data_IF_611806411306
#
_entry.id   IF_611806411306
#
_cell.length_a   1.000
_cell.length_b   1.000
_cell.length_c   1.000
_cell.angle_alpha   90.00
_cell.angle_beta   90.00
_cell.angle_gamma   90.00
#
_symmetry.space_group_name_H-M   'P 1'
#
loop_
_entity.id
_entity.type
_entity.pdbx_description
1 polymer ?
#
# COMPACT_ATOMS: atom_id res chain seq x y z
N UNK A 1 -11.42 -1.36 3.83
CA UNK A 1 -10.77 -2.38 4.58
C UNK A 1 -10.22 -3.93 3.20
N UNK A 2 -9.33 -4.54 4.30
CA UNK A 2 -9.41 -5.50 2.86
C UNK A 2 -10.45 -6.82 2.69
N UNK A 3 -11.69 -6.61 3.60
CA UNK A 3 -12.63 -7.35 3.04
C UNK A 3 -13.64 -6.84 2.26
N UNK A 4 -13.34 -5.23 1.70
CA UNK A 4 -14.48 -4.92 0.22
C UNK A 4 -13.31 -4.98 -0.96
N UNK A 5 -12.26 -5.37 -0.61
CA UNK A 5 -11.45 -5.34 -2.31
C UNK A 5 -11.52 -6.61 -3.13
N UNK A 6 -12.22 -7.60 -2.84
CA UNK A 6 -12.56 -8.70 -3.59
C UNK A 6 -14.13 -8.22 -4.56
N UNK A 7 -15.43 -7.57 -3.87
CA UNK A 7 -16.34 -6.83 -4.35
C UNK A 7 -16.25 -5.90 -4.97
N UNK A 8 -14.97 -4.76 -4.98
CA UNK A 8 -14.56 -3.78 -5.49
C UNK A 8 -13.66 -4.52 -6.82
N UNK A 9 -12.88 -5.47 -6.80
CA UNK A 9 -12.14 -6.40 -7.76
C UNK A 9 -13.13 -6.71 -9.00
N UNK A 10 -14.19 -7.01 -8.99
CA UNK A 10 -15.31 -7.63 -9.01
C UNK A 10 -15.85 -6.21 -10.07
N UNK A 11 -16.40 -5.41 -9.70
CA UNK A 11 -16.87 -4.10 -9.99
C UNK A 11 -15.23 -3.58 -11.00
N UNK A 12 -14.62 -3.54 -10.56
CA UNK A 12 -13.63 -3.12 -11.65
C UNK A 12 -13.06 -3.70 -13.01
N UNK A 13 -13.19 -5.43 -13.08
CA UNK A 13 -13.63 -5.98 -13.95
C UNK A 13 -14.87 -6.16 -14.82
N UNK A 14 -15.96 -5.66 -14.26
CA UNK A 14 -17.48 -5.76 -14.71
C UNK A 14 -17.12 -4.19 -15.36
N UNK A 15 -16.52 -3.38 -14.90
CA UNK A 15 -16.03 -1.82 -15.95
C UNK A 15 -15.66 -1.80 -16.64
N UNK A 16 -14.34 -2.44 -16.42
CA UNK A 16 -13.65 -2.73 -17.60
C UNK A 16 -14.36 -3.29 -18.80
N UNK A 17 -14.64 -4.40 -18.76
CA UNK A 17 -15.44 -5.39 -20.27
C UNK A 17 -16.66 -4.79 -20.68
N UNK A 18 -17.61 -3.66 -19.81
CA UNK A 18 -18.15 -2.69 -20.25
C UNK A 18 -18.02 -1.55 -21.02
N UNK A 19 -17.04 -1.16 -20.94
CA UNK A 19 -16.30 0.11 -21.46
C UNK A 19 -15.68 0.12 -22.71
N UNK A 20 -16.63 0.48 -23.71
CA UNK A 20 -16.10 0.51 -25.36
C UNK A 20 -14.68 0.90 -25.44
N UNK A 21 -13.85 1.92 -24.84
CA UNK A 21 -13.05 2.79 -24.55
C UNK A 21 -11.85 1.55 -24.48
N UNK A 22 -12.56 0.32 -23.85
CA UNK A 22 -11.14 -0.47 -23.33
C UNK A 22 -11.65 -2.01 -23.82
N UNK A 23 -10.46 -1.92 -24.86
CA UNK A 23 -9.40 -3.33 -25.31
C UNK A 23 -9.11 -4.04 -24.37
N UNK A 24 -10.04 -4.90 -23.76
CA UNK A 24 -9.89 -6.05 -22.51
C UNK A 24 -8.17 -6.51 -22.89
N UNK A 25 -8.55 -7.11 -24.39
CA UNK A 25 -7.46 -8.29 -24.74
C UNK A 25 -5.81 -7.70 -25.44
N UNK A 26 -6.31 -6.40 -25.63
CA UNK A 26 -4.93 -5.76 -25.70
C UNK A 26 -4.26 -4.43 -25.01
N UNK A 27 -5.04 -3.96 -24.29
CA UNK A 27 -4.88 -2.81 -23.49
C UNK A 27 -3.91 -3.16 -22.63
N UNK A 28 -2.97 -2.83 -21.96
CA UNK A 28 -2.30 -3.17 -20.70
C UNK A 28 -2.51 -2.21 -19.30
N UNK A 29 -2.82 -3.09 -18.48
CA UNK A 29 -3.38 -2.55 -17.43
C UNK A 29 -2.87 -2.46 -16.00
N UNK A 30 -2.02 -1.49 -15.05
CA UNK A 30 -1.47 -1.08 -13.83
C UNK A 30 -2.49 -1.18 -13.05
N UNK A 31 -2.90 -2.14 -11.88
CA UNK A 31 -3.30 -2.15 -10.75
C UNK A 31 -2.86 -1.95 -9.68
N UNK A 32 -2.84 -0.43 -9.30
CA UNK A 32 -2.24 -0.38 -7.84
C UNK A 32 -3.22 -0.69 -6.69
N UNK A 33 -2.81 -1.55 -5.98
CA UNK A 33 -3.29 -1.90 -4.07
C UNK A 33 -2.72 -1.44 -3.17
N UNK A 34 -3.46 -0.34 -2.46
CA UNK A 34 -2.80 -0.22 -1.19
C UNK A 34 -3.92 -0.30 -0.61
N UNK A 35 -3.96 -1.25 0.42
CA UNK A 35 -4.83 -1.51 1.51
C UNK A 35 -4.39 -2.04 2.88
N UNK A 36 -4.92 -1.81 4.24
CA UNK A 36 -4.70 -1.81 5.13
C UNK A 36 -4.78 -1.00 6.20
N UNK A 37 -4.74 0.33 5.94
CA UNK A 37 -4.65 1.64 6.97
C UNK A 37 -6.11 1.09 8.04
N UNK A 38 -6.92 1.35 7.45
CA UNK A 38 -8.30 1.06 7.94
C UNK A 38 -8.78 -0.29 8.73
N UNK A 39 -7.76 -1.33 8.03
CA UNK A 39 -7.78 -2.91 8.81
C UNK A 39 -7.00 -2.55 10.28
N UNK A 40 -6.09 -1.72 10.12
CA UNK A 40 -5.15 -0.75 11.39
C UNK A 40 -5.75 -0.37 12.27
N UNK A 41 -6.34 0.40 12.13
CA UNK A 41 -6.87 1.64 12.49
C UNK A 41 -8.43 1.39 13.07
N UNK A 42 -8.98 0.87 12.58
CA UNK A 42 -10.32 0.66 12.74
C UNK A 42 -11.10 -0.95 13.03
N UNK A 43 -10.45 -2.04 12.44
CA UNK A 43 -10.70 -2.90 13.02
C UNK A 43 -10.33 -3.81 13.28
N UNK A 44 -8.71 -4.07 13.42
CA UNK A 44 -8.32 -4.99 14.26
C UNK A 44 -8.58 -5.39 15.55
N UNK A 45 -8.38 -4.38 16.77
CA UNK A 45 -8.43 -4.25 17.82
C UNK A 45 -9.85 -4.44 18.15
N UNK A 46 -11.00 -5.19 17.42
CA UNK A 46 -12.31 -5.58 17.65
C UNK A 46 -11.99 -7.16 17.46
N UNK A 47 -11.14 -7.74 16.43
CA UNK A 47 -10.74 -9.01 16.01
C UNK A 47 -10.31 -9.96 17.47
N UNK A 48 -11.16 -10.66 17.80
CA UNK A 48 -10.35 -11.93 18.75
C UNK A 48 -10.16 -13.32 18.08
N UNK A 49 -9.39 -13.43 18.03
CA UNK A 49 -7.30 -12.36 17.92
C UNK A 49 -7.85 -11.70 17.40
N UNK A 50 -7.19 -10.40 17.52
CA UNK A 50 -6.72 -9.54 16.43
C UNK A 50 -5.84 -10.08 14.73
N UNK A 51 -5.02 -11.51 15.03
CA UNK A 51 -4.23 -11.82 13.98
C UNK A 51 -5.02 -12.29 13.31
N UNK A 52 -6.27 -12.69 13.33
CA UNK A 52 -7.88 -12.67 12.15
C UNK A 52 -7.42 -11.53 11.07
N UNK A 53 -6.78 -10.47 11.55
CA UNK A 53 -7.06 -9.57 10.47
C UNK A 53 -5.94 -10.10 9.27
N UNK A 54 -4.77 -10.81 9.42
CA UNK A 54 -4.21 -11.08 8.70
C UNK A 54 -4.63 -13.00 7.99
N UNK A 55 -5.74 -13.66 8.23
CA UNK A 55 -6.45 -14.79 7.71
C UNK A 55 -6.89 -14.14 6.77
N UNK A 56 -7.70 -12.79 7.04
CA UNK A 56 -8.94 -12.38 6.16
C UNK A 56 -8.53 -11.54 5.25
N UNK A 57 -7.76 -10.88 5.23
CA UNK A 57 -6.53 -10.40 4.56
C UNK A 57 -5.75 -11.44 3.10
N UNK A 58 -5.09 -12.30 3.25
CA UNK A 58 -4.67 -13.41 3.00
C UNK A 58 -5.57 -13.82 1.96
N UNK A 59 -7.45 -14.15 2.27
CA UNK A 59 -7.94 -14.53 1.63
C UNK A 59 -8.35 -14.19 0.60
N UNK A 60 -8.98 -12.44 0.65
CA UNK A 60 -9.47 -11.29 0.29
C UNK A 60 -8.18 -11.08 -0.49
N UNK A 61 -7.10 -11.11 -0.44
CA UNK A 61 -6.12 -10.68 -1.73
C UNK A 61 -6.06 -11.80 -2.87
N UNK A 62 -5.85 -13.12 -1.79
CA UNK A 62 -5.66 -14.30 -3.00
C UNK A 62 -7.23 -14.00 -4.03
N UNK A 63 -8.50 -14.33 -3.67
CA UNK A 63 -9.75 -13.62 -4.17
C UNK A 63 -9.24 -12.81 -5.05
N UNK A 64 -8.76 -11.71 -5.00
CA UNK A 64 -8.62 -10.90 -5.77
C UNK A 64 -7.28 -10.92 -6.92
N UNK A 65 -6.28 -11.20 -6.34
CA UNK A 65 -5.28 -11.53 -7.82
C UNK A 65 -5.34 -12.62 -8.39
N UNK A 66 -6.66 -13.70 -7.99
CA UNK A 66 -7.27 -14.74 -8.62
C UNK A 66 -8.39 -14.06 -9.93
N UNK A 67 -9.16 -13.23 -9.37
CA UNK A 67 -10.05 -12.42 -10.01
C UNK A 67 -9.25 -11.59 -11.40
N UNK A 68 -8.34 -10.98 -11.31
CA UNK A 68 -7.15 -10.48 -12.24
C UNK A 68 -7.07 -11.14 -12.89
N UNK A 69 -6.11 -12.22 -12.25
CA UNK A 69 -5.31 -13.11 -13.55
C UNK A 69 -6.47 -13.64 -14.13
N UNK A 70 -7.68 -14.24 -13.82
CA UNK A 70 -8.77 -14.71 -14.97
C UNK A 70 -9.13 -13.98 -15.93
N UNK A 71 -9.48 -12.84 -15.79
CA UNK A 71 -10.76 -12.07 -16.56
C UNK A 71 -9.16 -10.51 -17.07
N UNK A 72 -8.57 -10.14 -16.52
CA UNK A 72 -7.80 -9.23 -16.69
C UNK A 72 -6.10 -9.53 -17.68
N UNK A 73 -6.25 -9.92 -18.84
CA UNK A 73 -4.90 -10.18 -19.72
C UNK A 73 -3.99 -9.15 -19.43
N UNK A 74 -2.87 -8.77 -19.64
CA UNK A 74 -1.84 -7.61 -20.04
C UNK A 74 -2.39 -7.25 -18.93
N UNK A 75 -2.05 -7.47 -17.24
CA UNK A 75 -2.04 -6.94 -16.28
C UNK A 75 -0.69 -6.95 -15.49
N UNK A 76 -0.31 -5.86 -14.79
CA UNK A 76 0.42 -5.73 -13.83
C UNK A 76 0.23 -5.54 -12.33
N UNK A 77 -0.31 -5.95 -11.35
CA UNK A 77 -0.85 -5.51 -10.09
C UNK A 77 0.72 -5.32 -9.35
N UNK A 78 0.11 -4.09 -8.90
CA UNK A 78 1.64 -3.12 -7.54
C UNK A 78 0.37 -3.56 -6.97
N UNK A 79 1.16 -4.74 -5.55
CA UNK A 79 0.57 -4.66 -3.78
C UNK A 79 1.53 -3.30 -3.30
N UNK A 80 0.90 -2.21 -3.03
CA UNK A 80 1.97 -1.53 -2.25
C UNK A 80 1.88 -1.87 -0.93
N UNK A 81 2.73 -2.09 -0.13
CA UNK A 81 2.84 -2.22 1.06
C UNK A 81 2.11 -0.99 2.08
N UNK A 82 1.75 -1.41 3.19
CA UNK A 82 0.68 -0.13 4.11
C UNK A 82 1.65 0.13 5.13
N UNK A 83 1.65 1.56 5.25
CA UNK A 83 2.34 2.19 6.32
C UNK A 83 2.26 1.50 7.71
N UNK A 84 3.11 1.38 8.73
CA UNK A 84 2.87 1.70 10.33
C UNK A 84 2.78 2.31 10.52
N UNK A 85 1.62 2.26 10.96
CA UNK A 85 0.47 3.11 11.78
C UNK A 85 1.06 3.73 13.08
N UNK A 86 1.98 3.09 13.21
CA UNK A 86 2.75 3.54 14.84
C UNK A 86 3.24 5.16 14.52
N UNK A 87 3.67 5.60 13.29
CA UNK A 87 4.45 6.83 12.93
C UNK A 87 3.33 7.70 13.29
N UNK A 88 2.32 7.54 13.38
CA UNK A 88 1.11 8.65 14.37
C UNK A 88 1.62 9.31 15.99
N UNK A 89 2.15 8.09 16.29
CA UNK A 89 2.47 8.57 17.63
C UNK A 89 3.55 8.68 17.44
N UNK A 90 5.12 8.88 16.69
CA UNK A 90 6.21 9.45 17.22
C UNK A 90 5.83 11.19 16.10
N UNK A 91 5.06 11.51 15.69
CA UNK A 91 4.94 12.89 15.25
C UNK A 91 5.20 13.95 16.92
N UNK A 92 5.60 14.91 16.02
CA UNK A 92 5.86 15.77 17.27
C UNK A 92 5.25 17.50 16.94
N UNK A 93 4.96 18.25 17.46
CA UNK A 93 4.60 19.53 17.22
C UNK A 93 2.86 19.46 16.78
N UNK A 94 2.05 18.16 17.07
CA UNK A 94 0.71 17.98 16.49
C UNK A 94 -0.01 19.50 16.85
N UNK A 95 -0.79 19.92 15.46
CA UNK A 95 -2.00 20.66 15.88
C UNK A 95 -3.31 19.95 16.61
N UNK A 96 -3.59 20.84 17.60
CA UNK A 96 -4.70 20.45 18.70
C UNK A 96 -6.04 19.57 17.84
N UNK A 97 -6.05 19.94 16.77
CA UNK A 97 -7.37 19.46 15.61
C UNK A 97 -6.61 17.78 15.85
N UNK A 98 -5.45 17.90 15.47
CA UNK A 98 -5.20 16.43 14.61
C UNK A 98 -5.17 15.31 15.89
N UNK A 99 -4.51 15.61 17.30
CA UNK A 99 -4.84 14.69 18.05
C UNK A 99 -6.16 14.59 18.49
N UNK A 100 -6.95 15.46 17.99
CA UNK A 100 -8.70 14.67 18.28
C UNK A 100 -8.90 13.29 17.17
N UNK A 101 -8.63 13.97 15.76
CA UNK A 101 -8.67 13.47 14.70
C UNK A 101 -7.85 12.31 14.50
N UNK A 102 -6.82 11.99 15.05
CA UNK A 102 -6.14 11.12 15.40
C UNK A 102 -6.87 9.68 16.05
N UNK A 103 -7.43 9.98 17.20
CA UNK A 103 -8.01 9.21 18.00
C UNK A 103 -9.37 9.01 16.89
N UNK A 104 -10.25 9.48 16.54
CA UNK A 104 -11.16 9.19 15.43
C UNK A 104 -10.96 8.30 14.39
N UNK A 105 -10.16 8.78 13.35
CA UNK A 105 -9.31 7.84 12.72
C UNK A 105 -8.82 6.83 12.79
N UNK A 106 -7.92 6.90 13.66
CA UNK A 106 -6.58 5.55 14.03
C UNK A 106 -7.07 5.14 15.38
N UNK A 107 -8.25 4.74 16.27
CA UNK A 107 -8.63 3.98 17.44
C UNK A 107 -7.99 3.57 17.79
N UNK A 108 -7.77 2.52 16.98
CA UNK A 108 -6.90 0.87 17.47
C UNK A 108 -5.38 1.17 17.96
N UNK A 109 -4.63 2.28 17.19
CA UNK A 109 -2.60 3.04 18.01
C UNK A 109 -3.85 4.27 18.86
N UNK A 110 -4.42 5.21 18.39
CA UNK A 110 -4.59 6.35 19.14
C UNK A 110 -5.17 6.43 20.70
N UNK A 111 -6.32 5.58 20.87
CA UNK A 111 -7.16 5.23 21.99
C UNK A 111 -6.43 4.57 23.18
N UNK A 112 -6.60 5.05 24.24
CA UNK A 112 -5.75 4.41 25.76
C UNK A 112 -6.15 3.57 26.12
N UNK A 113 -7.43 2.85 25.92
CA UNK A 113 -7.90 1.47 25.70
C UNK A 113 -7.14 0.51 25.39
N UNK A 114 -6.71 0.80 24.23
CA UNK A 114 -5.67 -0.35 23.67
C UNK A 114 -3.97 -0.50 23.28
N UNK A 115 -3.85 0.97 24.05
CA UNK A 115 -2.28 1.23 24.88
C UNK A 115 -1.58 -0.02 24.94
N UNK A 116 -1.78 -1.19 25.44
CA UNK A 116 -1.15 -2.01 25.86
C UNK A 116 -1.14 -2.88 24.73
N UNK A 117 -1.83 -3.64 23.97
CA UNK A 117 -2.02 -3.97 22.52
C UNK A 117 -0.88 -3.55 21.53
N UNK A 118 -0.60 -2.04 21.45
CA UNK A 118 -0.05 -1.45 20.21
C UNK A 118 1.26 -2.38 19.70
N UNK A 119 2.47 -3.29 20.60
CA UNK A 119 3.61 -3.66 20.33
C UNK A 119 2.89 -4.94 19.49
N UNK A 120 1.72 -5.62 19.82
CA UNK A 120 0.91 -6.64 19.30
C UNK A 120 0.85 -6.09 17.89
N UNK A 121 -0.11 -5.19 17.83
CA UNK A 121 -0.50 -4.82 16.28
C UNK A 121 0.62 -3.88 15.07
N UNK A 122 1.57 -3.97 16.01
CA UNK A 122 2.85 -3.54 15.27
C UNK A 122 3.11 -4.59 14.54
N UNK A 123 3.58 -5.62 14.86
CA UNK A 123 4.16 -7.17 14.98
C UNK A 123 3.06 -7.83 13.81
N UNK A 124 1.37 -7.80 13.49
CA UNK A 124 0.53 -7.70 12.66
C UNK A 124 0.78 -6.97 11.66
N UNK A 125 1.09 -5.62 11.51
CA UNK A 125 1.09 -4.94 10.32
C UNK A 125 2.66 -5.61 9.70
N UNK A 126 3.78 -5.54 10.46
CA UNK A 126 5.18 -6.48 9.29
C UNK A 126 4.50 -7.42 8.77
N UNK A 127 3.70 -8.59 9.62
CA UNK A 127 3.45 -10.03 9.49
C UNK A 127 2.30 -9.34 8.11
N UNK A 128 1.23 -8.66 8.27
CA UNK A 128 0.81 -8.05 6.83
C UNK A 128 1.58 -7.41 5.53
N UNK A 129 2.83 -7.33 5.64
CA UNK A 129 3.56 -6.45 4.27
C UNK A 129 4.07 -7.87 4.25
N UNK A 130 4.88 -8.68 4.52
CA UNK A 130 5.34 -10.04 4.32
C UNK A 130 4.22 -10.71 3.76
N UNK A 131 3.15 -11.12 4.39
CA UNK A 131 2.29 -12.12 3.78
C UNK A 131 1.93 -11.67 2.61
N UNK A 132 1.91 -10.51 2.26
CA UNK A 132 1.44 -9.61 0.80
C UNK A 132 2.60 -10.26 -0.15
N UNK A 133 3.74 -9.83 0.13
CA UNK A 133 5.29 -10.92 -0.58
C UNK A 133 5.17 -12.00 -0.83
N UNK A 134 4.92 -12.85 0.76
CA UNK A 134 4.61 -14.27 -0.25
C UNK A 134 3.27 -14.56 -0.92
N UNK A 135 2.16 -13.79 -0.82
CA UNK A 135 1.12 -14.07 -1.71
C UNK A 135 1.82 -13.38 -3.54
N UNK A 136 2.66 -12.21 -3.43
CA UNK A 136 2.32 -12.03 -4.64
C UNK A 136 4.09 -12.77 -5.14
N UNK A 137 4.79 -13.78 -4.43
CA UNK A 137 5.71 -14.76 -4.89
C UNK A 137 5.26 -15.68 -5.49
N UNK A 138 4.13 -16.05 -5.15
CA UNK A 138 3.15 -17.83 -5.45
C UNK A 138 3.62 -17.71 -7.10
N UNK A 139 3.77 -19.39 -7.54
CA UNK A 139 4.25 -19.32 -8.43
C UNK A 139 2.28 -19.52 -9.55
N UNK A 140 1.68 -19.29 -9.02
CA UNK A 140 0.21 -19.19 -9.85
C UNK A 140 0.20 -17.36 -10.34
N UNK A 141 0.81 -16.58 -9.53
CA UNK A 141 0.67 -15.44 -10.02
C UNK A 141 2.10 -15.08 -11.43
N UNK A 142 2.55 -16.06 -11.43
CA UNK A 142 3.80 -15.78 -12.38
C UNK A 142 3.88 -16.91 -13.80
N UNK A 143 2.42 -17.87 -13.75
CA UNK A 143 2.21 -19.10 -15.15
C UNK A 143 2.28 -18.47 -16.20
N UNK A 144 1.63 -17.44 -16.27
CA UNK A 144 1.16 -16.55 -17.57
C UNK A 144 2.25 -15.16 -17.95
N UNK A 145 2.61 -15.13 -18.96
CA UNK A 145 3.73 -14.56 -19.58
C UNK A 145 2.87 -12.76 -19.81
N UNK A 146 2.11 -12.63 -19.58
CA UNK A 146 1.03 -11.34 -19.37
C UNK A 146 0.58 -10.92 -18.26
N UNK A 147 0.45 -11.63 -17.35
CA UNK A 147 0.08 -11.40 -15.70
C UNK A 147 1.45 -11.62 -14.80
N UNK A 148 1.46 -10.67 -13.96
CA UNK A 148 2.41 -10.22 -12.96
C UNK A 148 1.70 -9.35 -11.53
N UNK A 149 2.34 -9.66 -10.51
CA UNK A 149 2.18 -9.14 -9.36
C UNK A 149 3.58 -8.70 -8.89
N UNK A 150 3.63 -7.78 -8.10
CA UNK A 150 4.74 -6.84 -7.48
C UNK A 150 4.52 -5.91 -6.28
N UNK A 151 5.11 -6.28 -5.06
CA UNK A 151 4.93 -5.91 -4.06
C UNK A 151 5.92 -4.61 -4.35
N UNK A 152 5.42 -3.42 -3.83
CA UNK A 152 5.96 -2.30 -3.91
C UNK A 152 6.45 -1.52 -1.97
N UNK A 153 7.48 -1.85 -1.83
CA UNK A 153 7.99 -2.08 -0.15
C UNK A 153 7.77 -0.03 0.46
N UNK A 154 8.15 0.83 -0.81
CA UNK A 154 8.76 2.13 -0.28
C UNK A 154 8.00 3.04 1.31
N UNK A 155 6.93 2.32 1.53
CA UNK A 155 6.16 2.91 3.15
C UNK A 155 6.48 2.01 3.95
N UNK A 156 7.37 1.03 4.20
CA UNK A 156 7.73 -0.37 5.10
C UNK A 156 8.52 0.48 6.43
N UNK A 157 9.10 1.32 6.14
CA UNK A 157 10.08 1.92 6.42
C UNK A 157 10.63 3.52 6.74
N UNK A 158 8.73 3.93 6.68
CA UNK A 158 8.38 5.42 6.52
C UNK A 158 9.44 6.49 7.44
N UNK A 159 9.92 7.09 7.03
CA UNK A 159 10.14 8.64 7.74
C UNK A 159 9.62 9.38 7.20
N UNK A 160 8.67 10.80 8.90
CA UNK A 160 7.74 11.38 7.71
C UNK A 160 9.13 12.77 8.49
N UNK A 161 8.74 13.39 7.10
CA UNK A 161 9.61 14.83 7.04
C UNK A 161 9.29 16.27 8.70
N UNK A 162 10.54 16.07 8.59
CA UNK A 162 10.86 16.84 10.02
C UNK A 162 11.36 18.67 9.67
N UNK A 163 10.60 19.45 10.40
CA UNK A 163 11.26 20.74 10.42
C UNK A 163 12.25 21.03 10.67
N UNK A 164 13.38 22.49 10.39
CA UNK A 164 14.66 22.60 10.92
C UNK A 164 14.57 22.74 12.67
N UNK A 165 13.34 23.23 12.96
CA UNK A 165 13.08 22.65 14.88
C UNK A 165 12.85 21.05 15.21
N UNK A 166 12.92 20.00 14.30
CA UNK A 166 12.50 18.90 14.78
C UNK A 166 11.10 18.11 15.01
N UNK A 167 10.44 19.52 14.62
CA UNK A 167 8.86 19.12 14.87
C UNK A 167 8.60 18.34 13.48
N UNK A 168 7.10 17.90 13.09
CA UNK A 168 6.79 17.05 12.20
C UNK A 168 6.17 17.87 10.85
N UNK A 169 6.73 17.48 9.29
CA UNK A 169 6.19 18.87 8.73
C UNK A 169 4.58 18.34 8.34
N UNK A 170 4.01 19.34 8.82
CA UNK A 170 2.52 18.61 8.45
C UNK A 170 2.54 19.14 6.94
N UNK A 171 2.91 19.92 6.40
CA UNK A 171 2.68 20.40 4.97
C UNK A 171 2.47 19.29 3.99
N UNK A 172 2.84 18.21 4.54
CA UNK A 172 2.71 16.88 3.98
C UNK A 172 1.66 15.92 3.97
N UNK A 173 1.05 16.37 5.02
CA UNK A 173 -0.05 16.12 5.71
C UNK A 173 -1.81 16.79 4.95
N UNK A 174 -3.29 15.75 4.65
CA UNK A 174 -4.05 16.76 4.80
C UNK A 174 -4.65 17.48 6.48
N UNK A 175 -5.67 18.44 6.14
CA UNK A 175 -6.13 18.99 7.72
C UNK A 175 -6.40 17.43 8.53
N UNK A 176 -6.64 16.85 8.61
CA UNK A 176 -6.57 15.69 9.64
C UNK A 176 -5.08 14.42 10.29
N UNK A 177 -4.15 15.56 9.84
CA UNK A 177 -2.99 15.04 9.90
C UNK A 177 -2.43 13.62 9.70
N UNK A 178 -3.69 12.42 8.94
CA UNK A 178 -3.14 11.13 8.86
C UNK A 178 -3.61 10.64 7.36
N UNK A 179 -4.37 11.74 6.57
CA UNK A 179 -4.17 11.26 5.15
C UNK A 179 -2.97 12.21 4.39
N UNK A 180 -2.45 11.44 3.62
CA UNK A 180 -1.77 13.04 2.79
C UNK A 180 -2.48 14.06 2.06
N UNK A 181 -1.45 15.07 2.25
CA UNK A 181 -2.01 16.18 1.33
C UNK A 181 -1.43 15.89 0.24
N UNK A 182 -1.88 16.94 -0.96
CA UNK A 182 -1.20 16.85 -2.48
C UNK A 182 0.20 16.88 -2.40
N UNK A 183 1.57 17.25 -1.07
CA UNK A 183 2.32 17.11 -1.20
C UNK A 183 2.65 16.12 -1.19
N UNK A 184 2.77 15.56 0.16
CA UNK A 184 2.48 13.92 0.58
C UNK A 184 2.45 13.21 -0.62
N UNK A 185 0.84 12.96 -1.38
CA UNK A 185 0.99 12.72 -2.45
C UNK A 185 1.70 12.18 -3.94
N UNK A 186 2.39 13.79 -4.11
CA UNK A 186 3.49 13.59 -4.87
C UNK A 186 4.62 13.01 -4.61
N UNK A 187 4.99 13.22 -3.24
CA UNK A 187 6.53 12.25 -2.67
C UNK A 187 6.02 10.75 -2.55
N UNK A 188 4.81 10.56 -2.39
CA UNK A 188 4.44 9.04 -2.49
C UNK A 188 4.62 8.28 -3.73
N UNK A 189 3.65 8.99 -4.58
CA UNK A 189 3.80 8.53 -5.76
C UNK A 189 5.06 8.45 -6.87
N UNK A 190 5.76 9.41 -6.52
CA UNK A 190 7.61 9.08 -6.81
C UNK A 190 7.96 8.14 -6.34
N UNK A 191 7.96 7.75 -5.13
CA UNK A 191 8.47 6.60 -4.79
C UNK A 191 7.84 5.48 -5.38
N UNK A 192 6.74 5.23 -5.55
CA UNK A 192 6.17 4.45 -6.01
C UNK A 192 6.55 3.93 -7.50
N UNK A 193 6.68 5.03 -8.01
CA UNK A 193 7.18 5.85 -9.56
C UNK A 193 8.73 4.44 -9.37
N UNK A 194 9.83 4.95 -8.47
CA UNK A 194 10.89 4.69 -8.44
C UNK A 194 10.61 3.33 -7.94
N UNK A 195 9.85 2.61 -7.63
CA UNK A 195 10.11 1.18 -6.86
C UNK A 195 9.87 0.57 -8.14
N UNK A 196 8.63 1.10 -8.87
CA UNK A 196 8.24 0.16 -10.21
C UNK A 196 9.51 0.09 -11.38
N UNK A 197 10.86 0.77 -11.28
CA UNK A 197 11.66 0.61 -12.01
C UNK A 197 12.75 0.25 -11.18
N UNK A 198 12.86 -0.46 -9.87
CA UNK A 198 13.77 -1.33 -9.21
C UNK A 198 13.76 -2.35 -9.25
N UNK A 199 14.81 -3.07 -9.27
CA UNK A 199 14.89 -4.65 -9.42
C UNK A 199 13.64 -5.43 -8.59
N UNK A 200 13.37 -6.04 -8.28
CA UNK A 200 12.69 -7.24 -7.49
C UNK A 200 13.97 -7.43 -6.18
N UNK A 201 13.72 -7.56 -5.31
CA UNK A 201 14.71 -7.68 -4.09
C UNK A 201 15.93 -6.60 -3.45
N UNK A 202 15.70 -5.62 -4.81
CA UNK A 202 16.31 -3.83 -4.19
C UNK A 202 15.58 -3.05 -4.65
N UNK A 203 14.57 -3.29 -3.54
CA UNK A 203 13.58 -1.81 -3.82
C UNK A 203 13.84 -1.17 -2.66
N UNK A 204 13.63 0.17 -2.87
CA UNK A 204 13.52 1.24 -1.55
C UNK A 204 12.29 1.20 -0.65
N UNK A 205 12.58 1.01 0.40
CA UNK A 205 11.67 0.89 1.02
C UNK A 205 11.30 2.06 1.97
N UNK A 206 11.89 3.38 1.60
CA UNK A 206 11.13 5.01 2.10
C UNK A 206 11.05 5.50 1.36
N UNK A 207 10.14 6.73 1.31
CA UNK A 207 10.24 7.74 0.17
C UNK A 207 11.41 8.88 0.51
N UNK A 208 11.88 9.16 -0.54
CA UNK A 208 12.97 10.39 -0.98
C UNK A 208 11.79 11.88 -0.48
N UNK A 209 12.82 12.86 -0.91
CA UNK A 209 12.08 13.89 -1.45
C UNK A 209 11.48 13.70 -2.38
N UNK A 210 10.58 14.33 -2.67
CA UNK A 210 9.45 14.52 -4.23
C UNK A 210 10.79 15.26 -4.78
N UNK A 211 10.51 14.25 -6.12
CA UNK A 211 11.98 14.58 -7.38
C UNK A 211 13.00 15.14 -7.32
N UNK A 212 13.79 14.56 -5.87
CA UNK A 212 14.97 14.49 -5.89
C UNK A 212 15.67 13.73 -6.70
N UNK A 213 14.67 12.51 -6.51
CA UNK A 213 15.16 11.05 -7.22
C UNK A 213 13.75 10.95 -8.53
N UNK A 214 14.14 11.00 -9.36
CA UNK A 214 12.82 10.15 -10.63
C UNK A 214 13.47 9.45 -11.91
N UNK A 215 13.33 7.74 -11.66
CA UNK A 215 14.12 7.01 -12.23
C UNK A 215 13.33 7.18 -13.83
N UNK A 216 14.15 7.55 -14.69
CA UNK A 216 13.95 7.26 -16.28
C UNK A 216 13.83 5.73 -16.75
N UNK A 217 13.25 5.30 -17.56
CA UNK A 217 13.82 4.24 -18.42
C UNK A 217 14.67 4.64 -19.22
N UNK A 218 15.48 3.18 -19.66
CA UNK A 218 16.56 3.69 -20.25
C UNK A 218 16.63 3.15 -21.39
N UNK A 219 17.55 2.97 -22.50
CA UNK A 219 17.30 1.76 -23.76
C UNK A 219 17.76 0.56 -23.13
N UNK A 220 18.12 0.02 -22.36
CA UNK A 220 19.00 -0.76 -21.93
C UNK A 220 17.48 -1.55 -20.96
N UNK A 221 17.25 -0.44 -20.47
CA UNK A 221 16.43 -0.72 -19.35
C UNK A 221 14.99 -0.30 -19.35
N UNK A 222 14.18 -0.16 -20.71
CA UNK A 222 12.87 0.14 -21.04
C UNK A 222 11.59 -0.29 -20.26
N UNK A 223 11.49 -1.27 -19.34
CA UNK A 223 10.46 -1.96 -18.89
C UNK A 223 10.43 -1.67 -17.19
N UNK A 224 9.04 -1.57 -16.83
CA UNK A 224 8.81 -2.04 -15.36
C UNK A 224 9.35 -3.11 -14.59
N UNK A 225 9.90 -3.59 -13.72
CA UNK A 225 10.55 -4.28 -12.95
C UNK A 225 9.43 -5.54 -12.06
N UNK A 226 9.48 -6.64 -12.98
CA UNK A 226 8.84 -7.75 -12.44
C UNK A 226 9.88 -9.04 -11.80
N UNK A 227 9.11 -9.95 -11.45
CA UNK A 227 10.54 -10.85 -11.53
C UNK A 227 11.00 -11.29 -12.75
N UNK A 228 10.44 -11.39 -14.29
CA UNK A 228 11.16 -12.00 -14.99
C UNK A 228 12.46 -11.21 -15.40
N UNK A 229 12.06 -10.15 -15.09
CA UNK A 229 13.56 -8.87 -16.12
C UNK A 229 14.33 -8.11 -14.45
N UNK A 230 14.28 -8.56 -13.45
CA UNK A 230 14.93 -7.64 -12.51
C UNK A 230 16.29 -8.97 -11.93
#
# INVERSE_FOLDING_TARGET
MSQDIPTMAKNLVKRMLSDPKVDIQNHWKLITLLIGGNDFCSNMCYLNPPEKALKYHEQNLLAVLRIFREYLPRTLVNIVASPNVDILTQFRGKPQECVTLHVLECPCFMATRFASQRQRYIKIIERWNRLQEDIANRTEFHSKPDFSVVVQPFINDLSFPKKPNGDTDFSYMSYDCFHLSQKGYARSANALWNNMFEPVGRKAHDWEQEFARFICPTPEMPYIRTRGNS
#
